data_IF_424992707900
#
_entry.id   IF_424992707900
#
_cell.length_a   1.000
_cell.length_b   1.000
_cell.length_c   1.000
_cell.angle_alpha   90.00
_cell.angle_beta   90.00
_cell.angle_gamma   90.00
#
_symmetry.space_group_name_H-M   'P 1'
#
loop_
_entity.id
_entity.type
_entity.pdbx_description
1 polymer ?
#
# COMPACT_ATOMS: atom_id res chain seq x y z
N UNK A 1 0.54 -15.28 -10.14
CA UNK A 1 -0.13 -14.19 -9.95
C UNK A 1 -1.11 -13.56 -10.35
N UNK A 2 -0.81 -12.63 -11.42
CA UNK A 2 -1.89 -12.37 -12.53
C UNK A 2 -3.25 -13.01 -13.44
N UNK A 3 -2.31 -14.52 -13.04
CA UNK A 3 -3.07 -15.67 -13.71
C UNK A 3 -3.87 -16.29 -12.85
N UNK A 4 -3.11 -15.87 -11.18
CA UNK A 4 -4.71 -16.39 -10.48
C UNK A 4 -5.38 -15.37 -9.87
N UNK A 5 -5.12 -13.94 -9.59
CA UNK A 5 -5.40 -13.26 -9.05
C UNK A 5 -6.94 -12.73 -10.03
N UNK A 6 -6.33 -13.09 -11.54
CA UNK A 6 -7.42 -12.14 -12.45
C UNK A 6 -7.58 -13.72 -13.44
N UNK A 7 -7.44 -14.44 -13.25
CA UNK A 7 -7.85 -15.89 -14.00
C UNK A 7 -9.17 -16.15 -14.26
N UNK A 8 -10.48 -15.33 -13.96
CA UNK A 8 -12.00 -15.15 -14.05
C UNK A 8 -12.29 -14.44 -15.27
N UNK A 9 -11.55 -13.06 -14.99
CA UNK A 9 -11.84 -11.87 -15.93
C UNK A 9 -11.07 -12.07 -16.94
N UNK A 10 -9.50 -12.43 -17.31
CA UNK A 10 -8.78 -13.06 -18.64
C UNK A 10 -9.36 -14.19 -19.07
N UNK A 11 -10.08 -15.06 -18.64
CA UNK A 11 -10.90 -16.45 -19.02
C UNK A 11 -12.27 -16.01 -19.52
N UNK A 12 -12.66 -15.04 -19.43
CA UNK A 12 -13.87 -14.12 -19.46
C UNK A 12 -14.11 -13.26 -21.13
N UNK A 13 -12.75 -13.06 -20.61
CA UNK A 13 -11.89 -11.80 -21.79
C UNK A 13 -11.48 -12.91 -23.04
N UNK A 14 -11.31 -14.00 -22.99
CA UNK A 14 -10.77 -14.77 -24.10
C UNK A 14 -11.97 -15.18 -24.44
N UNK A 15 -12.42 -15.72 -23.62
CA UNK A 15 -14.33 -15.93 -24.35
C UNK A 15 -14.98 -15.04 -25.40
N UNK A 16 -15.04 -13.57 -24.99
CA UNK A 16 -15.47 -12.69 -25.74
C UNK A 16 -14.50 -12.40 -27.05
N UNK A 17 -13.51 -12.63 -26.93
CA UNK A 17 -12.47 -12.39 -28.26
C UNK A 17 -12.49 -13.41 -28.80
N UNK A 18 -12.62 -15.02 -28.56
CA UNK A 18 -12.94 -15.91 -29.00
C UNK A 18 -14.40 -15.75 -29.74
N UNK A 19 -14.88 -15.70 -29.52
CA UNK A 19 -16.45 -14.90 -30.34
C UNK A 19 -16.44 -14.05 -31.46
N UNK A 20 -15.52 -12.84 -30.97
CA UNK A 20 -15.39 -12.21 -32.03
C UNK A 20 -14.47 -12.21 -33.41
N UNK A 21 -13.28 -13.18 -32.54
CA UNK A 21 -12.58 -14.18 -33.85
C UNK A 21 -13.00 -14.90 -34.44
N UNK A 22 -14.23 -15.53 -34.02
CA UNK A 22 -15.13 -16.57 -35.32
C UNK A 22 -15.15 -16.46 -36.00
N UNK A 23 -15.68 -14.76 -36.50
CA UNK A 23 -16.22 -14.13 -37.69
C UNK A 23 -15.08 -14.21 -38.76
N UNK A 24 -14.05 -14.06 -38.21
CA UNK A 24 -12.65 -13.87 -38.83
C UNK A 24 -11.93 -15.13 -39.54
N UNK A 25 -11.35 -14.73 -40.41
CA UNK A 25 -10.54 -16.28 -41.04
C UNK A 25 -9.56 -16.32 -40.98
N UNK A 26 -8.59 -15.52 -40.34
CA UNK A 26 -6.97 -15.38 -39.35
C UNK A 26 -7.51 -15.47 -37.94
N UNK A 27 -9.01 -15.33 -37.49
CA UNK A 27 -9.10 -15.70 -35.70
C UNK A 27 -9.58 -17.13 -35.66
N UNK A 28 -10.03 -18.06 -36.39
CA UNK A 28 -10.00 -19.43 -36.28
C UNK A 28 -9.06 -20.30 -35.79
N UNK A 29 -7.87 -20.02 -35.91
CA UNK A 29 -6.75 -21.10 -35.28
C UNK A 29 -6.37 -20.21 -34.56
N UNK A 30 -6.73 -19.68 -33.75
CA UNK A 30 -6.37 -19.22 -32.18
C UNK A 30 -7.25 -19.88 -30.80
N UNK A 31 -6.66 -21.01 -30.15
CA UNK A 31 -7.26 -21.30 -29.16
C UNK A 31 -7.49 -20.68 -28.33
N UNK A 32 -8.51 -20.85 -26.93
CA UNK A 32 -8.62 -20.36 -25.97
C UNK A 32 -7.82 -19.88 -24.89
N UNK A 33 -6.54 -21.06 -24.93
CA UNK A 33 -5.51 -20.81 -24.32
C UNK A 33 -4.63 -19.91 -25.09
N UNK A 34 -4.55 -19.69 -26.10
CA UNK A 34 -3.34 -18.78 -26.69
C UNK A 34 -4.03 -17.32 -26.63
N UNK A 35 -5.41 -17.15 -26.39
CA UNK A 35 -6.21 -15.84 -26.22
C UNK A 35 -5.85 -15.72 -24.27
N UNK A 36 -6.04 -16.16 -23.89
CA UNK A 36 -5.81 -16.51 -22.37
C UNK A 36 -4.17 -16.03 -22.15
N UNK A 37 -3.35 -16.59 -23.00
CA UNK A 37 -1.90 -16.19 -22.80
C UNK A 37 -1.71 -14.55 -23.40
N UNK A 38 -1.73 -14.67 -24.41
CA UNK A 38 -1.85 -13.04 -25.10
C UNK A 38 -2.78 -12.21 -24.83
N UNK A 39 -3.68 -12.55 -23.48
CA UNK A 39 -4.32 -11.15 -22.68
C UNK A 39 -3.98 -11.16 -21.41
N UNK A 40 -2.61 -12.01 -21.01
CA UNK A 40 -2.24 -11.77 -19.51
C UNK A 40 -0.69 -10.98 -20.00
N UNK A 41 -0.25 -11.68 -21.47
CA UNK A 41 1.08 -10.70 -21.44
C UNK A 41 0.64 -9.24 -22.17
N UNK A 42 -0.69 -9.00 -22.58
CA UNK A 42 -0.88 -7.99 -22.74
C UNK A 42 -1.50 -6.88 -21.32
N UNK A 43 -1.73 -7.58 -20.55
CA UNK A 43 -2.46 -7.06 -19.47
C UNK A 43 -1.25 -6.54 -18.80
N UNK A 44 0.28 -7.71 -18.44
CA UNK A 44 1.06 -7.08 -17.95
C UNK A 44 1.80 -6.15 -18.38
N UNK A 45 1.60 -5.62 -19.43
CA UNK A 45 2.59 -4.63 -20.30
C UNK A 45 1.70 -3.41 -19.77
N UNK A 46 0.18 -3.35 -19.16
CA UNK A 46 -0.41 -1.91 -18.37
C UNK A 46 0.16 -1.62 -17.09
N UNK A 47 0.63 -0.38 -16.82
CA UNK A 47 1.34 0.20 -15.60
C UNK A 47 0.49 -0.27 -14.71
N UNK A 48 -0.87 -0.58 -14.60
CA UNK A 48 -1.98 -0.75 -13.12
C UNK A 48 -1.46 -1.95 -13.12
N UNK A 49 -0.99 -2.78 -13.96
CA UNK A 49 -1.33 -4.84 -13.33
C UNK A 49 0.17 -4.99 -13.63
N UNK A 50 1.36 -4.43 -13.99
CA UNK A 50 2.60 -4.65 -13.39
C UNK A 50 3.45 -4.43 -12.32
N UNK A 51 1.71 -4.05 -10.92
CA UNK A 51 2.13 -4.12 -9.78
C UNK A 51 2.01 -5.54 -9.56
N UNK A 52 1.11 -6.34 -9.71
CA UNK A 52 0.97 -7.71 -9.72
C UNK A 52 1.96 -9.31 -9.87
N UNK A 53 2.76 -8.50 -10.89
CA UNK A 53 3.82 -8.98 -11.40
C UNK A 53 5.04 -9.11 -10.76
N UNK A 54 5.81 -10.06 -10.48
CA UNK A 54 7.17 -10.20 -9.83
C UNK A 54 7.23 -9.69 -8.05
N UNK A 55 6.37 -10.06 -7.13
CA UNK A 55 6.33 -9.57 -6.05
C UNK A 55 6.07 -8.03 -5.72
N UNK A 56 5.85 -6.99 -6.64
CA UNK A 56 6.08 -6.21 -6.59
C UNK A 56 4.96 -5.38 -5.59
N UNK A 57 3.75 -5.92 -5.54
CA UNK A 57 2.49 -5.99 -4.15
C UNK A 57 2.76 -5.92 -2.95
N UNK A 58 4.02 -6.85 -2.83
CA UNK A 58 4.89 -7.44 -1.32
C UNK A 58 5.48 -5.65 -0.91
N UNK A 59 6.52 -6.06 -2.43
CA UNK A 59 7.69 -4.73 -2.09
C UNK A 59 6.82 -3.19 -1.23
N UNK A 60 5.38 -3.07 -1.89
CA UNK A 60 4.77 -2.23 -1.62
C UNK A 60 4.69 -1.77 0.14
N UNK A 61 4.41 -3.11 1.03
CA UNK A 61 4.67 -2.91 2.46
C UNK A 61 6.25 -3.20 3.02
N UNK A 62 7.28 -3.67 2.29
CA UNK A 62 8.11 -3.59 2.37
C UNK A 62 9.15 -2.82 2.55
N UNK A 63 9.45 -2.19 1.55
CA UNK A 63 10.21 -0.59 1.11
C UNK A 63 9.30 0.78 1.05
N UNK A 64 9.59 0.98 2.58
CA UNK A 64 8.51 1.62 3.58
C UNK A 64 9.29 3.24 3.39
N UNK A 65 10.11 3.81 2.20
CA UNK A 65 11.07 4.94 2.24
C UNK A 65 10.28 6.07 2.06
N UNK A 66 9.25 6.43 1.50
CA UNK A 66 8.17 7.61 1.57
C UNK A 66 6.98 6.35 0.49
N UNK A 67 5.63 6.33 1.76
CA UNK A 67 4.50 5.71 1.35
C UNK A 67 3.67 6.06 -0.04
N UNK A 68 3.83 7.42 -0.32
CA UNK A 68 2.90 8.06 -0.92
C UNK A 68 3.47 7.65 -2.61
N UNK A 69 4.40 6.87 -3.00
CA UNK A 69 4.87 6.36 -3.85
C UNK A 69 4.87 4.15 -3.64
N UNK A 70 4.17 4.36 -2.69
CA UNK A 70 3.58 2.50 -2.86
C UNK A 70 2.47 2.44 -3.11
N UNK A 71 1.79 2.80 -4.61
CA UNK A 71 0.77 2.69 -5.32
C UNK A 71 0.31 1.98 -6.38
N UNK A 72 -0.51 1.30 -6.99
CA UNK A 72 -0.57 0.27 -7.80
C UNK A 72 -0.35 1.11 -8.73
N UNK A 73 0.35 0.09 -9.67
CA UNK A 73 0.85 1.21 -10.94
C UNK A 73 2.45 2.16 -10.54
N UNK A 74 2.38 2.28 -9.63
CA UNK A 74 3.19 2.78 -8.68
C UNK A 74 4.98 2.81 -8.91
N UNK A 75 6.07 3.34 -8.90
CA UNK A 75 7.59 2.85 -8.64
C UNK A 75 7.87 3.26 -6.81
N UNK A 76 7.50 2.39 -5.85
CA UNK A 76 7.89 2.71 -4.90
C UNK A 76 10.12 3.39 -4.94
N UNK A 77 10.53 2.70 -5.73
CA UNK A 77 12.23 3.67 -5.97
C UNK A 77 12.04 4.66 -6.25
N UNK A 78 11.01 4.93 -7.65
CA UNK A 78 11.15 6.38 -8.00
C UNK A 78 11.51 7.83 -7.19
N UNK A 79 12.00 8.76 -7.98
CA UNK A 79 12.62 9.81 -7.65
C UNK A 79 11.54 11.24 -8.17
N UNK A 80 10.81 10.89 -8.03
CA UNK A 80 9.42 12.32 -8.70
C UNK A 80 9.64 12.03 -10.10
N UNK A 81 8.88 13.11 -11.05
CA UNK A 81 8.43 13.53 -12.52
C UNK A 81 9.08 14.77 -12.22
N UNK A 82 9.72 15.35 -13.56
CA UNK A 82 10.04 16.35 -13.37
C UNK A 82 8.54 17.27 -14.39
N UNK A 83 8.52 18.57 -14.15
CA UNK A 83 7.28 18.87 -14.69
C UNK A 83 7.47 18.89 -16.94
N UNK A 84 8.51 19.35 -17.34
CA UNK A 84 8.81 18.97 -18.48
C UNK A 84 7.85 17.38 -18.68
N UNK A 85 8.65 16.02 -17.68
CA UNK A 85 8.75 14.96 -18.38
C UNK A 85 6.90 14.66 -18.55
N UNK A 86 6.03 15.52 -17.63
CA UNK A 86 4.81 15.67 -17.00
C UNK A 86 3.73 15.87 -18.28
N UNK A 87 4.53 16.78 -19.29
CA UNK A 87 4.16 17.51 -19.77
C UNK A 87 4.29 16.79 -21.05
N UNK A 88 5.05 16.69 -21.87
CA UNK A 88 5.32 15.23 -22.08
C UNK A 88 4.39 14.01 -22.31
N UNK A 89 4.35 13.33 -21.24
CA UNK A 89 3.47 12.27 -21.02
C UNK A 89 2.07 12.54 -21.50
N UNK A 90 1.67 14.01 -21.02
CA UNK A 90 0.16 14.26 -21.18
C UNK A 90 -0.07 14.78 -22.70
N UNK A 91 1.23 14.89 -23.24
CA UNK A 91 0.89 14.98 -24.92
C UNK A 91 0.90 13.49 -25.42
N UNK A 92 1.65 12.83 -24.99
CA UNK A 92 1.54 11.43 -25.59
C UNK A 92 0.48 10.69 -25.64
N UNK A 93 0.05 11.11 -24.20
CA UNK A 93 -1.67 10.50 -23.98
C UNK A 93 -2.53 10.93 -24.50
N UNK A 94 -2.56 12.52 -24.93
CA UNK A 94 -3.80 13.26 -26.14
C UNK A 94 -3.45 12.38 -26.97
N UNK A 95 -2.25 12.20 -27.93
CA UNK A 95 -2.73 11.70 -29.12
C UNK A 95 -3.15 10.27 -29.47
N UNK A 96 -2.47 9.32 -28.22
CA UNK A 96 -2.82 8.06 -28.44
C UNK A 96 -4.21 7.39 -27.55
N UNK A 97 -4.24 8.25 -26.59
CA UNK A 97 -5.37 7.64 -25.80
C UNK A 97 -6.77 8.57 -25.44
N UNK A 98 -7.03 9.25 -25.98
CA UNK A 98 -7.68 10.96 -25.73
C UNK A 98 -8.88 11.19 -24.53
N UNK A 99 -9.18 9.79 -24.88
CA UNK A 99 -10.62 9.53 -23.76
C UNK A 99 -10.60 8.90 -22.63
N UNK A 100 -9.04 8.63 -22.52
CA UNK A 100 -8.42 7.56 -21.26
C UNK A 100 -8.79 8.20 -19.71
N UNK A 101 -8.82 7.76 -18.80
CA UNK A 101 -9.42 8.17 -17.23
C UNK A 101 -8.02 9.05 -16.55
N UNK A 102 -7.95 9.90 -16.44
CA UNK A 102 -7.20 10.61 -15.41
C UNK A 102 -7.45 10.13 -13.65
N UNK A 103 -7.63 8.94 -12.93
CA UNK A 103 -7.59 8.63 -11.83
C UNK A 103 -6.68 9.01 -11.00
N UNK A 104 -7.19 9.34 -9.34
CA UNK A 104 -6.33 10.27 -8.72
C UNK A 104 -6.65 8.85 -7.63
N UNK A 105 -7.83 8.36 -7.12
CA UNK A 105 -8.14 7.19 -6.21
C UNK A 105 -9.03 6.83 -7.09
N UNK A 106 -9.31 4.71 -6.50
CA UNK A 106 -9.82 4.23 -7.06
C UNK A 106 -10.10 3.46 -5.97
N UNK A 107 -11.04 2.54 -5.86
CA UNK A 107 -11.42 1.16 -4.67
C UNK A 107 -10.17 0.44 -4.19
N UNK A 108 -9.47 0.42 -5.34
CA UNK A 108 -8.43 -0.70 -5.32
C UNK A 108 -6.70 0.34 -4.73
N UNK A 109 -6.99 1.56 -4.92
CA UNK A 109 -5.87 2.36 -4.05
C UNK A 109 -5.58 2.05 -2.63
N UNK A 110 -3.89 1.59 -2.84
CA UNK A 110 -3.58 1.82 -1.61
C UNK A 110 -3.37 2.74 -0.47
N UNK A 111 -3.72 3.70 -0.93
CA UNK A 111 -4.13 4.93 0.27
C UNK A 111 -4.64 6.21 -0.85
N UNK A 112 -5.85 6.60 -0.22
CA UNK A 112 -6.31 8.05 -1.07
C UNK A 112 -5.24 9.13 -1.53
N UNK A 113 -6.00 9.77 -2.42
CA UNK A 113 -4.94 10.92 -3.17
C UNK A 113 -4.51 11.81 -1.81
N UNK A 114 -5.48 12.32 -1.25
CA UNK A 114 -5.05 13.31 0.07
C UNK A 114 -4.15 12.79 1.21
N UNK A 115 -4.37 11.07 1.41
CA UNK A 115 -3.04 10.41 2.19
C UNK A 115 -1.82 10.70 1.10
N UNK A 116 -2.01 10.75 -0.08
CA UNK A 116 -0.26 10.61 -0.42
C UNK A 116 -0.03 12.21 -0.50
N UNK A 117 -1.02 12.77 -1.14
CA UNK A 117 -0.85 14.32 -1.05
C UNK A 117 -0.01 14.85 0.16
N UNK A 118 -0.44 14.70 1.52
CA UNK A 118 0.07 14.81 2.82
C UNK A 118 1.58 14.03 3.02
N UNK A 119 1.59 13.03 2.62
CA UNK A 119 2.68 12.28 2.72
C UNK A 119 3.83 12.98 2.11
N UNK A 120 4.01 13.09 0.43
CA UNK A 120 4.86 13.81 -0.18
C UNK A 120 5.82 14.92 0.71
N UNK A 121 4.59 15.96 1.21
CA UNK A 121 5.40 16.97 2.14
C UNK A 121 6.52 16.55 2.99
N UNK A 122 6.77 15.53 3.31
CA UNK A 122 7.67 14.69 4.08
C UNK A 122 8.97 14.53 3.30
N UNK A 123 9.26 14.69 2.46
CA UNK A 123 9.99 14.61 0.71
C UNK A 123 10.75 16.01 0.96
N UNK A 124 9.81 17.31 2.24
CA UNK A 124 10.37 18.86 1.54
C UNK A 124 10.60 18.80 2.90
N UNK A 125 10.27 18.02 3.75
CA UNK A 125 10.52 18.20 5.42
C UNK A 125 11.91 17.54 6.21
N UNK A 126 12.73 17.03 5.28
CA UNK A 126 13.47 15.36 5.65
C UNK A 126 13.45 15.81 6.97
N UNK A 127 14.60 16.76 7.37
CA UNK A 127 15.48 16.70 8.64
C UNK A 127 14.28 16.84 9.98
N UNK A 128 13.19 17.52 9.65
CA UNK A 128 12.10 17.72 10.15
C UNK A 128 11.43 16.53 10.87
N UNK A 129 11.64 15.82 9.96
CA UNK A 129 10.67 14.42 9.65
C UNK A 129 11.35 13.63 10.47
N UNK A 130 13.11 13.16 10.48
CA UNK A 130 13.71 12.28 11.01
C UNK A 130 13.84 12.81 12.55
N UNK A 131 13.59 14.01 12.72
CA UNK A 131 13.82 14.37 14.06
C UNK A 131 12.46 14.01 14.99
N UNK A 132 11.22 14.28 14.46
CA UNK A 132 9.94 13.50 14.85
C UNK A 132 9.99 12.04 14.84
N UNK A 133 10.61 11.36 14.24
CA UNK A 133 10.66 9.58 14.08
C UNK A 133 11.64 9.51 15.05
N UNK A 134 12.78 10.09 15.46
CA UNK A 134 13.71 9.61 16.44
C UNK A 134 13.12 9.78 17.74
N UNK A 135 12.53 10.74 18.46
CA UNK A 135 11.70 11.17 19.44
C UNK A 135 10.19 10.52 19.71
N UNK A 136 9.63 9.92 18.54
CA UNK A 136 8.91 9.19 18.38
C UNK A 136 9.18 7.74 19.14
N UNK A 137 10.24 7.11 18.14
CA UNK A 137 10.90 5.79 18.35
C UNK A 137 11.45 5.48 19.90
N UNK A 138 11.59 6.82 20.30
CA UNK A 138 12.46 6.76 22.20
C UNK A 138 11.53 6.54 22.39
N UNK A 139 10.31 7.49 22.74
CA UNK A 139 8.92 7.74 23.17
C UNK A 139 8.35 6.61 23.33
N UNK A 140 8.50 5.91 22.69
CA UNK A 140 7.43 4.32 21.73
C UNK A 140 8.56 3.23 22.24
N UNK A 141 10.10 3.17 22.77
CA UNK A 141 10.30 2.22 22.99
C UNK A 141 9.73 1.10 24.15
N UNK A 142 9.27 1.72 25.20
CA UNK A 142 8.84 0.61 26.03
C UNK A 142 7.49 -0.07 26.06
N UNK A 143 7.07 0.81 25.09
CA UNK A 143 5.84 0.02 24.37
C UNK A 143 5.98 -1.53 23.69
N UNK A 144 7.21 -1.57 22.78
CA UNK A 144 7.54 -2.68 22.30
C UNK A 144 7.94 -3.86 22.99
N UNK A 145 7.72 -4.71 22.51
CA UNK A 145 8.22 -6.31 23.26
C UNK A 145 8.56 -7.28 22.11
N UNK A 146 8.85 -8.01 22.89
CA UNK A 146 9.65 -9.23 22.21
C UNK A 146 8.78 -10.53 21.88
N UNK A 147 8.72 -11.06 20.69
CA UNK A 147 8.25 -12.07 20.12
C UNK A 147 8.89 -13.00 19.67
N UNK A 148 9.18 -14.12 19.96
CA UNK A 148 10.16 -15.43 19.68
C UNK A 148 11.33 -15.05 18.58
N UNK A 149 12.18 -14.08 19.30
CA UNK A 149 13.31 -12.73 19.11
C UNK A 149 13.43 -12.10 18.54
N UNK A 150 11.73 -11.63 17.27
CA UNK A 150 11.57 -10.68 16.70
C UNK A 150 10.99 -9.32 17.96
N UNK A 151 11.51 -8.05 17.54
CA UNK A 151 10.89 -6.83 18.00
C UNK A 151 9.32 -6.92 17.26
N UNK A 152 8.60 -5.97 18.24
CA UNK A 152 6.99 -6.13 17.81
C UNK A 152 6.22 -4.45 18.62
N UNK A 153 6.21 -3.65 17.43
CA UNK A 153 6.71 -3.60 15.99
C UNK A 153 8.19 -3.78 15.64
N UNK A 154 8.55 -3.97 14.56
CA UNK A 154 10.12 -4.10 14.46
C UNK A 154 10.39 -2.50 13.84
N UNK A 155 11.19 -2.18 13.32
CA UNK A 155 12.01 -1.00 12.92
C UNK A 155 10.95 -0.28 11.43
N UNK A 156 11.31 -1.40 10.72
CA UNK A 156 10.15 -1.01 9.56
C UNK A 156 8.83 -0.97 9.13
N UNK A 157 7.75 -1.83 10.21
CA UNK A 157 6.43 -1.79 10.61
C UNK A 157 6.33 -0.56 11.31
N UNK A 158 7.00 -0.12 12.14
CA UNK A 158 6.96 1.24 13.01
C UNK A 158 7.48 2.46 12.17
N UNK A 159 8.27 2.61 10.85
CA UNK A 159 7.94 3.56 10.05
C UNK A 159 6.98 3.84 9.76
N UNK A 160 6.55 2.51 8.91
CA UNK A 160 5.25 2.46 8.35
C UNK A 160 4.14 3.31 9.08
N UNK A 161 3.66 2.84 10.27
CA UNK A 161 2.83 3.44 11.01
C UNK A 161 3.18 4.94 11.17
N UNK A 162 4.05 5.26 11.56
CA UNK A 162 4.07 7.06 11.43
C UNK A 162 4.11 7.76 10.10
N UNK A 163 4.50 6.91 9.06
CA UNK A 163 3.61 7.50 8.12
C UNK A 163 2.55 7.53 7.90
N UNK A 164 1.85 6.57 7.99
CA UNK A 164 0.11 5.91 7.82
C UNK A 164 -0.59 7.27 8.78
N UNK A 165 -0.37 7.28 10.12
CA UNK A 165 -0.39 8.34 11.05
C UNK A 165 -0.30 9.51 10.46
N UNK A 166 0.61 10.11 9.73
CA UNK A 166 0.65 11.19 9.35
C UNK A 166 -0.05 11.92 7.78
N UNK A 167 -0.04 10.76 7.08
CA UNK A 167 -0.94 10.45 5.99
C UNK A 167 -2.74 10.75 6.33
N UNK A 168 -2.97 9.79 7.30
CA UNK A 168 -4.59 9.83 7.22
C UNK A 168 -4.98 9.98 8.54
N UNK A 169 -4.59 10.71 9.30
CA UNK A 169 -4.70 11.35 10.50
C UNK A 169 -5.96 12.42 10.57
N UNK A 170 -7.20 12.07 11.23
CA UNK A 170 -8.49 12.88 10.73
C UNK A 170 -8.30 14.46 10.95
N UNK A 171 -9.08 15.12 10.33
CA UNK A 171 -8.68 16.59 10.30
C UNK A 171 -10.04 16.82 11.84
N UNK A 172 -11.23 16.12 11.82
CA UNK A 172 -12.09 16.31 13.07
C UNK A 172 -11.49 15.57 14.21
N UNK A 173 -11.95 16.14 15.24
CA UNK A 173 -11.43 15.35 16.31
C UNK A 173 -12.77 14.40 16.81
N UNK A 174 -13.80 14.36 16.00
CA UNK A 174 -14.99 13.42 16.22
C UNK A 174 -14.47 12.11 15.88
N UNK A 175 -13.96 12.13 14.55
CA UNK A 175 -13.69 10.74 13.61
C UNK A 175 -12.01 10.52 14.02
N UNK A 176 -11.53 10.78 15.51
CA UNK A 176 -9.92 10.01 15.79
C UNK A 176 -10.42 8.86 16.85
N UNK A 177 -11.84 8.65 17.35
CA UNK A 177 -12.01 7.65 17.75
C UNK A 177 -12.40 6.31 16.80
N UNK A 178 -13.02 6.57 15.81
CA UNK A 178 -13.43 5.61 14.62
C UNK A 178 -11.81 5.26 13.99
N UNK A 179 -11.17 6.62 13.81
CA UNK A 179 -9.68 5.97 13.43
C UNK A 179 -8.75 5.29 14.30
N UNK A 180 -8.49 5.45 15.11
CA UNK A 180 -7.87 4.75 16.20
C UNK A 180 -8.31 3.07 16.15
N UNK A 181 -9.59 2.38 16.17
CA UNK A 181 -10.32 1.10 16.05
C UNK A 181 -9.66 0.97 14.58
N UNK A 182 -9.74 1.75 13.60
CA UNK A 182 -9.48 1.39 11.92
C UNK A 182 -8.18 0.71 12.29
N UNK A 183 -7.02 1.79 12.67
CA UNK A 183 -5.38 2.28 12.53
C UNK A 183 -5.16 0.41 12.70
N UNK A 184 -5.61 -0.16 14.08
CA UNK A 184 -4.97 -1.69 14.06
C UNK A 184 -5.11 -2.57 13.38
N UNK A 185 -6.40 -3.02 12.59
CA UNK A 185 -6.94 -3.66 11.83
C UNK A 185 -6.70 -2.94 10.19
N UNK A 186 -5.78 -2.34 10.51
CA UNK A 186 -5.21 -1.40 8.70
C UNK A 186 -3.64 -2.29 8.59
N UNK A 187 -2.98 -1.94 10.33
CA UNK A 187 -1.64 -2.65 10.52
C UNK A 187 -1.64 -3.83 10.33
N UNK A 188 -2.44 -4.84 10.46
CA UNK A 188 -2.63 -6.03 10.88
C UNK A 188 -2.67 -6.59 9.32
N UNK A 189 -3.79 -5.35 8.66
CA UNK A 189 -3.69 -5.96 7.05
C UNK A 189 -2.50 -5.84 6.39
N UNK A 190 -1.61 -4.76 6.65
CA UNK A 190 -0.45 -4.29 5.87
C UNK A 190 0.50 -5.63 6.34
N UNK A 191 0.61 -5.64 7.81
CA UNK A 191 1.73 -6.59 7.89
C UNK A 191 1.78 -7.82 6.98
N UNK A 192 0.48 -8.92 6.98
CA UNK A 192 -0.22 -9.77 6.21
C UNK A 192 0.31 -9.52 4.61
N UNK A 193 0.06 -8.60 4.36
CA UNK A 193 0.62 -8.32 2.73
C UNK A 193 1.68 -8.41 2.81
N UNK A 194 2.57 -7.64 3.75
CA UNK A 194 4.07 -7.40 3.64
C UNK A 194 5.03 -9.26 4.12
N UNK A 195 4.06 -9.97 4.47
CA UNK A 195 4.23 -11.71 4.69
C UNK A 195 5.82 -11.71 5.04
N UNK A 196 6.25 -10.72 6.24
CA UNK A 196 7.61 -10.65 6.88
C UNK A 196 7.58 -11.79 8.17
N UNK A 197 6.46 -11.39 8.96
CA UNK A 197 6.65 -12.10 9.95
C UNK A 197 4.72 -12.56 10.12
N UNK A 198 3.56 -12.78 9.47
CA UNK A 198 2.94 -13.14 9.15
C UNK A 198 1.89 -12.97 8.03
N UNK A 199 0.92 -13.73 7.64
CA UNK A 199 0.69 -13.59 5.96
C UNK A 199 -0.76 -14.54 6.79
N UNK A 200 -1.87 -13.73 5.11
CA UNK A 200 -3.04 -14.69 5.15
C UNK A 200 -3.38 -15.99 5.20
N UNK A 201 -1.71 -16.52 5.09
CA UNK A 201 -2.25 -18.36 5.07
C UNK A 201 -1.41 -18.85 6.03
N UNK A 202 -0.85 -18.36 7.01
CA UNK A 202 -0.42 -18.38 8.52
C UNK A 202 -0.29 -17.28 8.97
N UNK A 203 -1.81 -17.33 10.14
CA UNK A 203 -1.88 -15.87 10.98
C UNK A 203 -0.79 -16.10 11.81
N UNK A 204 -0.02 -15.18 12.19
CA UNK A 204 0.74 -15.11 14.06
C UNK A 204 -0.48 -13.91 14.33
N UNK A 205 -1.16 -14.67 15.53
CA UNK A 205 -1.85 -13.71 16.58
C UNK A 205 -1.21 -12.92 17.63
N UNK A 206 -0.44 -13.52 17.94
CA UNK A 206 0.26 -12.89 18.90
C UNK A 206 1.13 -11.48 18.70
N UNK A 207 1.54 -11.56 17.46
CA UNK A 207 2.15 -10.72 16.57
C UNK A 207 1.01 -9.65 15.87
N UNK A 208 0.18 -9.49 15.22
CA UNK A 208 -1.34 -9.26 14.98
C UNK A 208 -1.61 -8.44 16.44
N UNK A 209 -1.83 -9.10 17.27
CA UNK A 209 -2.47 -8.44 18.85
C UNK A 209 -1.64 -7.27 19.08
N UNK A 210 0.21 -7.73 19.34
CA UNK A 210 0.71 -6.71 19.61
C UNK A 210 0.98 -5.68 19.00
N UNK A 211 0.48 -5.77 17.42
CA UNK A 211 0.65 -4.40 16.29
C UNK A 211 -1.05 -3.46 16.98
N UNK A 212 -2.29 -3.84 16.70
CA UNK A 212 -2.78 -3.23 17.22
C UNK A 212 -2.64 -2.81 18.48
N UNK A 213 -2.41 -3.70 19.18
CA UNK A 213 -2.17 -2.89 20.92
C UNK A 213 -0.78 -2.04 21.10
N UNK A 214 -0.04 -1.89 19.90
CA UNK A 214 1.68 -0.63 19.92
C UNK A 214 0.81 0.91 19.38
N UNK A 215 -0.07 0.37 18.04
CA UNK A 215 -1.08 1.53 17.66
C UNK A 215 -2.16 1.96 18.61
N UNK A 216 -2.65 1.41 18.95
CA UNK A 216 -3.25 1.68 20.06
C UNK A 216 -2.76 2.68 20.75
N UNK A 217 -1.57 1.70 21.99
CA UNK A 217 -1.05 2.60 23.02
C UNK A 217 0.09 3.30 22.77
N UNK A 218 -0.01 4.13 21.78
CA UNK A 218 0.98 5.35 21.46
C UNK A 218 -0.14 6.59 21.13
N UNK A 219 -1.46 5.89 20.81
CA UNK A 219 -2.56 7.02 20.82
C UNK A 219 -3.17 7.67 22.23
N UNK A 220 -2.67 6.99 23.27
CA UNK A 220 -2.80 7.11 24.52
C UNK A 220 -2.13 8.18 25.27
N UNK A 221 -3.38 9.04 26.28
CA UNK A 221 -2.10 10.04 26.79
C UNK A 221 -1.47 9.35 28.05
N UNK A 222 0.08 10.20 27.84
CA UNK A 222 1.18 9.46 28.69
C UNK A 222 1.39 8.27 28.98
N UNK A 223 1.36 7.00 28.36
CA UNK A 223 2.34 6.20 28.72
C UNK A 223 3.69 6.13 27.72
N UNK A 224 3.33 7.21 26.87
CA UNK A 224 5.20 7.20 25.86
C UNK A 224 5.80 7.95 26.15
N UNK A 225 5.73 9.07 26.92
CA UNK A 225 6.14 10.48 27.65
C UNK A 225 7.31 9.77 29.01
N UNK A 226 8.44 9.99 28.76
CA UNK A 226 9.38 9.63 29.40
C UNK A 226 8.91 10.82 31.23
N UNK A 227 8.58 10.24 31.93
CA UNK A 227 7.75 10.94 32.82
C UNK A 227 6.40 10.87 33.40
N UNK A 228 5.40 10.15 32.62
CA UNK A 228 4.01 9.72 32.23
C UNK A 228 3.92 8.75 33.68
N UNK A 229 3.28 9.35 35.28
CA UNK A 229 2.69 8.56 36.00
C UNK A 229 1.60 7.96 35.98
N UNK A 230 1.40 6.57 36.29
CA UNK A 230 0.83 5.67 35.68
C UNK A 230 -0.40 6.36 37.17
N UNK A 231 -1.94 6.65 36.95
CA UNK A 231 -2.69 6.91 38.07
C UNK A 231 -3.05 5.43 38.71
N UNK A 232 -3.33 6.09 39.82
CA UNK A 232 -3.43 4.76 41.11
C UNK A 232 -4.63 4.18 41.20
N UNK A 233 -4.95 2.83 40.89
CA UNK A 233 -6.10 2.39 40.63
C UNK A 233 -6.79 2.54 41.85
N UNK A 234 -8.17 4.07 41.95
CA UNK A 234 -9.24 4.30 43.02
C UNK A 234 -10.19 2.06 43.27
#
# INVERSE_FOLDING_TARGET
MIEESFAGDLRRLAWQSAGLAAGERHGRDLTLAELEAALAEVTVRLTVYRTYTRGLEVALYQYNRLLSLNEVGGDPGGQGVTPAKFHHFNQARRRQWPHTLNATSTHDSKRSEDVRARLNVLAEIPQAWEERLTRWHQWNRPLRFRLSGHQVPDTNTEFFLYQTLVGAWPLAEEEVHDFKERLGKYLVKAAREAKEFTSWLDPKPGYEEGLAEFATAILEPGRGRPGGSRPAPG
#
